data_IF_687826750138
#
_entry.id   IF_687826750138
#
_cell.length_a   1.000
_cell.length_b   1.000
_cell.length_c   1.000
_cell.angle_alpha   90.00
_cell.angle_beta   90.00
_cell.angle_gamma   90.00
#
_symmetry.space_group_name_H-M   'P 1'
#
loop_
_entity.id
_entity.type
_entity.pdbx_description
1 polymer ?
#
# COMPACT_ATOMS: atom_id res chain seq x y z
N UNK A 1 -25.61 -15.65 19.97
CA UNK A 1 -25.03 -14.12 19.68
C UNK A 1 -24.81 -13.98 18.37
N UNK A 2 -25.65 -12.95 17.34
CA UNK A 2 -25.20 -12.75 16.20
C UNK A 2 -24.23 -12.06 15.97
N UNK A 3 -22.91 -12.70 15.31
CA UNK A 3 -21.92 -12.46 14.70
C UNK A 3 -22.55 -11.56 13.66
N UNK A 4 -22.34 -9.94 13.71
CA UNK A 4 -22.96 -9.37 12.25
C UNK A 4 -21.75 -9.36 11.67
N UNK A 5 -21.53 -10.48 10.39
CA UNK A 5 -20.49 -10.46 9.58
C UNK A 5 -20.68 -8.94 8.90
N UNK A 6 -19.59 -8.75 8.55
CA UNK A 6 -19.21 -6.83 7.99
C UNK A 6 -19.50 -6.89 7.09
N UNK A 7 -20.30 -5.94 6.84
CA UNK A 7 -20.93 -5.51 5.35
C UNK A 7 -19.85 -5.90 4.26
N UNK A 8 -20.53 -6.57 3.30
CA UNK A 8 -19.36 -6.65 2.07
C UNK A 8 -19.03 -5.18 1.52
N UNK A 9 -20.12 -4.06 1.84
CA UNK A 9 -20.05 -2.76 0.24
C UNK A 9 -18.88 -1.98 1.33
N UNK A 10 -18.29 -2.24 3.00
CA UNK A 10 -17.32 -1.39 3.18
C UNK A 10 -16.00 -2.01 3.25
N UNK A 11 -15.71 -3.16 2.22
CA UNK A 11 -15.06 -3.94 2.12
C UNK A 11 -14.05 -3.01 1.23
N UNK A 12 -14.50 -3.07 -0.11
CA UNK A 12 -14.49 -2.41 -1.66
C UNK A 12 -14.38 -1.04 -1.30
N UNK A 13 -15.43 -0.15 -0.65
CA UNK A 13 -14.58 1.03 -0.43
C UNK A 13 -13.54 1.59 0.63
N UNK A 14 -12.23 0.34 1.48
CA UNK A 14 -10.95 0.92 1.62
C UNK A 14 -10.11 1.28 0.62
N UNK A 15 -10.19 -0.05 -0.10
CA UNK A 15 -9.09 -0.15 -1.71
C UNK A 15 -9.60 1.30 -2.58
N UNK A 16 -10.52 1.74 -2.82
CA UNK A 16 -11.17 2.17 -3.24
C UNK A 16 -10.90 3.95 -2.63
N UNK A 17 -10.64 4.24 -1.28
CA UNK A 17 -10.39 5.26 -0.74
C UNK A 17 -9.04 5.73 -0.71
N UNK A 18 -8.28 4.56 -0.59
CA UNK A 18 -7.10 4.34 -0.53
C UNK A 18 -6.21 5.01 -1.92
N UNK A 19 -6.99 4.22 -3.53
CA UNK A 19 -6.50 4.52 -4.57
C UNK A 19 -6.97 6.12 -4.39
N UNK A 20 -8.21 6.55 -4.10
CA UNK A 20 -8.07 7.92 -4.55
C UNK A 20 -7.31 8.78 -3.75
N UNK A 21 -6.85 8.39 -2.52
CA UNK A 21 -6.25 9.29 -1.14
C UNK A 21 -4.77 9.39 -1.82
N UNK A 22 -3.83 8.27 -2.53
CA UNK A 22 -2.67 8.28 -3.23
C UNK A 22 -1.78 9.48 -3.69
N UNK A 23 -2.48 10.57 -4.18
CA UNK A 23 -2.11 11.53 -5.23
C UNK A 23 -1.57 12.65 -4.19
N UNK A 24 -3.07 12.82 -3.05
CA UNK A 24 -2.59 14.13 -2.19
C UNK A 24 -1.75 13.09 -1.10
N UNK A 25 -1.32 12.44 -0.96
CA UNK A 25 -0.60 11.45 0.05
C UNK A 25 1.17 11.68 0.04
N UNK A 26 1.01 11.66 -1.68
CA UNK A 26 2.52 11.86 -2.12
C UNK A 26 2.65 13.51 -2.27
N UNK A 27 1.76 14.13 -2.35
CA UNK A 27 2.07 15.49 -2.39
C UNK A 27 2.11 15.96 -0.71
N UNK A 28 3.48 16.43 -0.67
CA UNK A 28 3.53 17.62 0.49
C UNK A 28 3.22 18.47 0.98
N UNK A 29 2.45 19.58 -0.26
CA UNK A 29 1.48 20.40 -0.18
C UNK A 29 0.25 20.24 -0.14
N UNK A 30 -0.06 18.98 -0.31
CA UNK A 30 -1.70 18.39 0.43
C UNK A 30 -1.55 18.10 1.34
N UNK A 31 -0.29 16.89 1.80
CA UNK A 31 -0.65 16.55 3.28
C UNK A 31 0.94 16.75 4.32
N UNK A 32 1.25 17.80 3.98
CA UNK A 32 2.58 18.23 4.63
C UNK A 32 2.76 17.64 6.24
N UNK A 33 1.65 17.41 6.44
CA UNK A 33 2.09 16.51 7.97
C UNK A 33 1.61 15.03 8.15
N UNK A 34 1.57 14.51 6.86
CA UNK A 34 1.30 13.01 6.74
C UNK A 34 -0.08 12.35 7.86
N UNK A 35 -0.88 13.07 7.95
CA UNK A 35 -1.79 12.64 8.47
C UNK A 35 -3.29 11.80 7.50
N UNK A 36 -3.24 12.14 6.44
CA UNK A 36 -3.93 11.37 5.32
C UNK A 36 -3.09 9.77 4.91
N UNK A 37 -1.77 10.06 5.00
CA UNK A 37 -1.20 9.18 4.97
C UNK A 37 -1.36 7.83 5.57
N UNK A 38 -0.98 8.47 6.94
CA UNK A 38 -1.18 7.46 8.44
C UNK A 38 -2.58 6.99 8.81
N UNK A 39 -3.69 8.16 8.22
CA UNK A 39 -4.95 7.53 8.34
C UNK A 39 -5.19 6.47 7.40
N UNK A 40 -4.73 6.26 6.00
CA UNK A 40 -5.09 5.95 5.06
C UNK A 40 -4.43 4.91 5.56
N UNK A 41 -2.87 4.71 5.73
CA UNK A 41 -2.23 3.34 6.07
C UNK A 41 -2.97 2.84 6.68
N UNK A 42 -3.29 3.17 7.88
CA UNK A 42 -4.20 2.52 9.28
C UNK A 42 -5.50 1.64 8.82
N UNK A 43 -6.50 2.53 7.71
CA UNK A 43 -7.83 1.48 7.26
C UNK A 43 -7.49 0.79 6.48
N UNK A 44 -6.40 0.95 5.82
CA UNK A 44 -5.75 -0.43 4.41
C UNK A 44 -5.33 -1.48 5.38
N UNK A 45 -4.04 -1.54 6.30
CA UNK A 45 -3.07 -2.28 7.13
C UNK A 45 -4.28 -3.59 7.54
N UNK A 46 -4.91 -2.61 8.40
CA UNK A 46 -6.25 -3.24 9.01
C UNK A 46 -7.30 -4.13 8.48
N UNK A 47 -7.74 -3.30 6.94
CA UNK A 47 -8.38 -4.53 6.15
C UNK A 47 -7.43 -5.66 5.95
N UNK A 48 -6.21 -5.22 5.01
CA UNK A 48 -5.01 -6.46 4.61
C UNK A 48 -5.05 -7.57 5.94
N UNK A 49 -5.09 -7.08 7.16
CA UNK A 49 -4.70 -8.03 8.03
C UNK A 49 -5.89 -8.54 8.49
N UNK A 50 -7.50 -8.32 8.47
CA UNK A 50 -8.45 -8.86 9.32
C UNK A 50 -9.35 -9.40 8.14
N UNK A 51 -9.10 -8.66 6.99
CA UNK A 51 -10.81 -9.02 6.19
C UNK A 51 -9.83 -9.91 5.09
N UNK A 52 -8.82 -9.51 4.62
CA UNK A 52 -8.09 -10.43 3.12
C UNK A 52 -7.21 -11.67 4.00
N UNK A 53 -6.95 -11.40 5.36
CA UNK A 53 -6.05 -12.46 6.03
C UNK A 53 -4.61 -12.49 5.19
N UNK A 54 -3.87 -11.35 4.73
CA UNK A 54 -2.98 -11.32 4.23
C UNK A 54 -1.76 -11.42 5.16
N UNK A 55 -0.45 -12.35 4.92
CA UNK A 55 0.55 -12.94 6.22
C UNK A 55 1.88 -11.89 6.31
N UNK A 56 2.23 -11.68 7.17
CA UNK A 56 3.32 -11.25 7.30
C UNK A 56 4.22 -11.05 6.24
N UNK A 57 4.74 -12.57 5.96
CA UNK A 57 5.72 -12.68 4.80
C UNK A 57 5.38 -11.81 3.56
N UNK A 58 3.37 -11.73 2.79
CA UNK A 58 3.36 -11.62 2.01
C UNK A 58 3.72 -10.46 1.68
N UNK A 59 3.77 -9.19 2.67
CA UNK A 59 3.34 -7.90 2.44
C UNK A 59 5.20 -7.44 3.15
N UNK A 60 5.88 -7.92 3.29
CA UNK A 60 7.07 -7.80 3.85
C UNK A 60 8.08 -8.38 2.55
N UNK A 61 8.06 -9.23 1.96
CA UNK A 61 8.22 -9.15 0.47
C UNK A 61 8.48 -8.41 -0.33
N UNK A 62 7.08 -8.01 -0.41
CA UNK A 62 6.85 -6.50 -1.40
C UNK A 62 7.60 -5.30 -1.38
N UNK A 63 7.92 -4.89 -0.24
CA UNK A 63 8.39 -4.08 0.92
C UNK A 63 9.92 -4.48 0.33
N UNK A 64 10.50 -5.14 0.61
CA UNK A 64 11.75 -5.36 0.75
C UNK A 64 12.57 -5.09 -0.88
N UNK A 65 11.36 -5.69 -1.14
CA UNK A 65 11.79 -5.39 -2.57
C UNK A 65 11.59 -3.65 -3.52
N UNK A 66 10.94 -2.96 -3.05
CA UNK A 66 11.12 -1.33 -2.68
C UNK A 66 11.81 -0.88 -1.98
N UNK A 67 12.14 -1.22 -0.99
CA UNK A 67 13.22 -0.76 -0.38
C UNK A 67 14.94 -0.55 -1.23
N UNK A 68 15.40 -1.47 -2.56
CA UNK A 68 16.13 -1.92 -2.41
C UNK A 68 16.92 -0.71 -3.93
N UNK A 69 15.35 0.15 -4.37
CA UNK A 69 15.21 0.74 -5.72
C UNK A 69 16.08 1.74 -5.09
N UNK A 70 17.38 2.18 -5.62
CA UNK A 70 18.15 3.43 -5.31
C UNK A 70 17.18 4.63 -6.51
N UNK A 71 16.91 5.36 -5.88
CA UNK A 71 15.51 6.45 -6.53
C UNK A 71 16.83 7.43 -7.72
N UNK A 72 17.84 7.73 -7.21
CA UNK A 72 19.00 9.08 -7.38
C UNK A 72 19.92 8.05 -8.78
N UNK A 73 19.74 6.69 -9.04
CA UNK A 73 20.64 6.12 -10.21
C UNK A 73 19.70 6.02 -11.21
N UNK A 74 18.78 5.13 -10.96
CA UNK A 74 18.11 4.60 -12.22
C UNK A 74 16.11 4.23 -11.55
N UNK A 75 15.83 5.23 -10.75
CA UNK A 75 14.32 5.34 -9.97
C UNK A 75 13.51 4.78 -10.97
N UNK A 76 13.51 5.77 -11.53
CA UNK A 76 12.12 5.66 -12.44
C UNK A 76 11.58 4.38 -13.77
N UNK A 77 13.17 3.57 -14.07
CA UNK A 77 13.16 2.52 -14.58
C UNK A 77 12.92 1.59 -13.59
N UNK A 78 13.67 1.34 -12.35
CA UNK A 78 13.48 0.20 -11.18
C UNK A 78 11.98 0.51 -11.10
N UNK A 79 10.82 1.28 -10.65
CA UNK A 79 9.95 1.91 -10.63
C UNK A 79 8.48 1.01 -11.72
N UNK A 80 9.25 1.26 -12.61
CA UNK A 80 8.63 0.57 -13.81
C UNK A 80 8.37 -1.43 -13.65
N UNK A 81 10.21 -1.52 -13.29
CA UNK A 81 10.24 -2.78 -13.38
C UNK A 81 9.21 -3.46 -12.37
N UNK A 82 9.42 -2.92 -10.81
CA UNK A 82 8.45 -3.40 -9.99
C UNK A 82 6.99 -3.20 -10.34
N UNK A 83 6.69 -2.46 -10.85
CA UNK A 83 5.35 -2.67 -11.47
C UNK A 83 4.85 -3.87 -12.14
N UNK A 84 5.74 -3.95 -13.09
CA UNK A 84 5.39 -5.09 -13.86
C UNK A 84 5.71 -6.20 -13.13
N UNK A 85 6.83 -6.44 -12.47
CA UNK A 85 7.07 -8.06 -11.10
C UNK A 85 5.35 -8.00 -9.79
N UNK A 86 4.63 -6.64 -9.76
CA UNK A 86 3.56 -6.59 -9.32
C UNK A 86 2.62 -6.78 -10.03
N UNK A 87 1.88 -6.51 -11.01
CA UNK A 87 1.41 -6.95 -11.81
C UNK A 87 0.81 -8.71 -11.50
N UNK A 88 1.80 -9.48 -11.94
CA UNK A 88 2.50 -10.89 -11.87
C UNK A 88 2.19 -11.98 -10.84
N UNK A 89 2.65 -11.14 -9.46
CA UNK A 89 1.94 -11.30 -7.81
C UNK A 89 0.78 -11.27 -7.65
N UNK A 90 -0.07 -10.61 -7.96
CA UNK A 90 -1.71 -10.11 -7.90
C UNK A 90 -2.61 -11.30 -8.29
N UNK A 91 -1.82 -12.80 -9.04
CA UNK A 91 -2.37 -13.80 -9.17
C UNK A 91 -2.80 -13.82 -8.02
N UNK A 92 -2.53 -13.85 -6.91
CA UNK A 92 -3.14 -14.34 -5.08
C UNK A 92 -4.06 -13.15 -4.55
N UNK A 93 -5.42 -13.45 -4.63
CA UNK A 93 -6.81 -12.98 -4.23
C UNK A 93 -6.44 -12.40 -2.94
N UNK A 94 -5.35 -12.46 -2.37
CA UNK A 94 -5.12 -12.08 -0.63
C UNK A 94 -4.38 -10.53 -0.90
N UNK A 95 -3.43 -11.01 -2.13
CA UNK A 95 -2.35 -9.61 -2.16
C UNK A 95 -2.99 -8.73 -3.37
N UNK A 96 -4.16 -9.20 -4.28
CA UNK A 96 -4.66 -8.24 -4.88
C UNK A 96 -4.99 -6.57 -5.06
N UNK A 97 -5.94 -6.82 -3.60
CA UNK A 97 -6.37 -5.15 -3.24
C UNK A 97 -5.07 -4.80 -2.90
N UNK A 98 -4.14 -5.07 -2.28
CA UNK A 98 -3.11 -4.26 -2.24
C UNK A 98 -2.35 -3.90 -2.96
N UNK A 99 -2.66 -4.35 -3.95
CA UNK A 99 -1.53 -4.50 -5.33
C UNK A 99 -2.07 -3.31 -6.11
N UNK A 100 -3.56 -3.42 -6.24
CA UNK A 100 -4.12 -2.28 -7.17
C UNK A 100 -3.87 -0.64 -6.30
N UNK A 101 -3.55 -0.67 -4.95
CA UNK A 101 -3.41 0.27 -4.52
C UNK A 101 -1.41 1.12 -4.76
N UNK A 102 -0.95 -0.01 -4.57
CA UNK A 102 0.66 0.11 -5.00
C UNK A 102 0.60 0.42 -6.66
N UNK A 103 -0.30 -0.03 -7.81
CA UNK A 103 -0.24 0.34 -9.01
C UNK A 103 0.03 1.68 -8.95
N UNK A 104 -1.19 2.20 -8.24
CA UNK A 104 -1.37 3.57 -8.52
C UNK A 104 -0.63 4.24 -8.00
N UNK A 105 0.02 4.11 -6.67
CA UNK A 105 0.92 4.89 -5.92
C UNK A 105 1.81 4.74 -7.26
N UNK A 106 2.67 3.72 -7.30
CA UNK A 106 4.16 3.74 -8.54
C UNK A 106 3.63 4.39 -9.72
N UNK A 107 2.52 4.72 -10.01
CA UNK A 107 2.67 5.76 -11.30
C UNK A 107 2.03 6.95 -10.77
N UNK A 108 1.70 7.24 -9.60
CA UNK A 108 1.64 8.55 -9.36
C UNK A 108 3.35 8.83 -8.58
N UNK A 109 3.81 8.17 -8.57
CA UNK A 109 5.79 8.23 -7.72
C UNK A 109 5.95 9.18 -9.41
N UNK A 110 6.08 8.63 -10.84
CA UNK A 110 6.40 9.26 -11.87
C UNK A 110 8.10 8.73 -11.85
N UNK A 111 8.52 10.42 -11.75
CA UNK A 111 9.97 10.70 -11.97
C UNK A 111 10.52 11.71 -10.53
N UNK A 112 10.07 11.90 -9.66
CA UNK A 112 9.73 12.49 -8.15
C UNK A 112 10.66 11.91 -7.22
N UNK A 113 11.62 11.72 -6.88
CA UNK A 113 12.20 11.15 -5.55
C UNK A 113 11.62 11.70 -4.18
N UNK A 114 11.28 13.01 -4.33
CA UNK A 114 10.13 13.28 -3.34
C UNK A 114 8.75 11.87 -2.52
N UNK A 115 8.37 11.90 -4.03
CA UNK A 115 7.08 11.22 -4.57
C UNK A 115 7.10 9.75 -4.13
N UNK A 116 8.77 9.35 -4.57
CA UNK A 116 9.21 7.90 -3.96
C UNK A 116 9.15 7.93 -2.90
N UNK A 117 9.97 8.48 -2.07
CA UNK A 117 9.87 8.75 -0.40
C UNK A 117 9.13 8.54 0.45
N UNK A 118 7.94 9.46 0.31
CA UNK A 118 6.59 9.48 0.67
C UNK A 118 5.95 8.57 0.19
N UNK A 119 6.01 7.55 -0.68
CA UNK A 119 5.15 6.41 -1.10
C UNK A 119 5.51 5.50 -0.26
N UNK A 120 7.31 4.75 0.18
CA UNK A 120 7.99 4.25 0.64
C UNK A 120 7.39 4.33 1.93
N UNK A 121 7.24 5.46 2.67
CA UNK A 121 6.73 5.65 4.22
C UNK A 121 5.65 5.30 4.39
N UNK A 122 4.60 5.67 3.28
CA UNK A 122 3.22 5.16 2.87
C UNK A 122 2.55 3.58 3.46
N UNK A 123 3.91 2.69 2.29
CA UNK A 123 4.06 1.37 2.30
C UNK A 123 4.47 0.72 4.04
N UNK A 124 5.48 1.42 4.56
CA UNK A 124 6.20 1.23 5.84
C UNK A 124 4.95 1.42 7.05
N UNK A 125 3.70 2.22 7.01
CA UNK A 125 3.10 2.74 7.78
C UNK A 125 1.93 1.23 7.39
N UNK A 126 1.53 0.82 6.32
CA UNK A 126 0.41 0.19 6.16
C UNK A 126 1.33 -1.36 6.72
N UNK A 127 2.43 -1.93 6.43
CA UNK A 127 3.01 -2.68 6.83
C UNK A 127 2.92 -2.81 8.88
N UNK A 128 3.21 -1.76 9.34
CA UNK A 128 3.00 -1.52 10.49
C UNK A 128 1.98 -1.89 11.38
N UNK A 129 0.81 -0.99 10.22
CA UNK A 129 -0.46 -0.95 11.19
C UNK A 129 -1.21 -2.42 10.85
N UNK A 130 -0.73 -3.14 9.75
CA UNK A 130 -1.23 -4.38 9.32
C UNK A 130 -0.67 -5.81 10.60
N UNK A 131 0.94 -5.50 10.82
CA UNK A 131 1.05 -6.31 12.13
C UNK A 131 0.37 -6.05 13.46
N UNK A 132 -0.27 -4.19 13.91
CA UNK A 132 -0.75 -4.26 14.77
C UNK A 132 -2.09 -4.86 15.02
N UNK A 133 -2.64 -4.94 13.86
CA UNK A 133 -4.21 -5.84 13.92
C UNK A 133 -3.68 -7.30 13.54
N UNK A 134 -2.79 -7.92 14.03
CA UNK A 134 -2.72 -9.00 14.22
C UNK A 134 -2.11 -9.80 12.94
N UNK A 135 -1.53 -9.10 11.60
CA UNK A 135 -1.14 -9.86 10.58
C UNK A 135 -0.07 -11.03 11.20
N UNK A 136 -0.59 -11.99 10.68
CA UNK A 136 -0.12 -13.53 10.88
C UNK A 136 1.07 -13.75 10.13
N UNK A 137 2.25 -14.62 10.53
CA UNK A 137 3.27 -15.15 10.21
C UNK A 137 2.88 -16.18 8.74
#
# INVERSE_FOLDING_TARGET
MNMRRPDSRGRGQIVKEAKNNIKRILDKQEDPHGELLINTADSLGKYLAQDKRMTTSQIRKIFMDMKKIDFTADGPYRVNILRAKLAYAGRHRQVQDLQEVLEVGLREVGTSKENFERFIDFFEAIVAYHRRYGGNE
#
